data_IF_829346271134
#
_entry.id   IF_829346271134
#
_cell.length_a   1.000
_cell.length_b   1.000
_cell.length_c   1.000
_cell.angle_alpha   90.00
_cell.angle_beta   90.00
_cell.angle_gamma   90.00
#
_symmetry.space_group_name_H-M   'P 1'
#
loop_
_entity.id
_entity.type
_entity.pdbx_description
1 polymer ?
#
# COMPACT_ATOMS: atom_id res chain seq x y z
N UNK A 1 1.50 -20.54 -19.84
CA UNK A 1 1.32 -19.08 -19.92
C UNK A 1 2.53 -18.64 -18.74
N UNK A 2 3.49 -17.73 -19.09
CA UNK A 2 4.28 -17.37 -18.21
C UNK A 2 3.74 -16.31 -17.04
N UNK A 3 3.76 -16.02 -15.65
CA UNK A 3 3.23 -16.18 -14.64
C UNK A 3 4.35 -14.53 -14.42
N UNK A 4 3.49 -13.48 -14.08
CA UNK A 4 3.90 -11.85 -14.20
C UNK A 4 3.21 -11.18 -12.65
N UNK A 5 4.08 -11.18 -11.25
CA UNK A 5 3.59 -10.69 -10.33
C UNK A 5 4.67 -9.47 -10.04
N UNK A 6 4.21 -8.23 -9.90
CA UNK A 6 5.41 -7.11 -9.56
C UNK A 6 4.78 -6.82 -8.35
N UNK A 7 4.88 -6.38 -7.42
CA UNK A 7 4.83 -5.83 -5.84
C UNK A 7 5.78 -4.25 -6.24
N UNK A 8 5.33 -3.32 -5.99
CA UNK A 8 5.37 -1.68 -5.92
C UNK A 8 6.16 -1.52 -4.60
N UNK A 9 6.84 -0.81 -4.43
CA UNK A 9 7.16 -0.55 -3.09
C UNK A 9 8.00 0.85 -3.19
N UNK A 10 8.44 1.99 -2.28
CA UNK A 10 8.56 3.34 -2.31
C UNK A 10 7.62 4.21 -1.37
N UNK A 11 8.29 5.44 -1.07
CA UNK A 11 7.47 6.31 -0.35
C UNK A 11 6.13 6.82 -1.51
N UNK A 12 5.26 7.38 -0.61
CA UNK A 12 3.87 8.23 -1.06
C UNK A 12 4.63 9.20 -2.36
N UNK A 13 4.06 9.34 -3.33
CA UNK A 13 4.41 10.49 -4.31
C UNK A 13 5.94 10.16 -5.28
N UNK A 14 6.45 9.15 -4.94
CA UNK A 14 7.80 9.01 -5.61
C UNK A 14 6.96 8.27 -7.25
N UNK A 15 5.82 7.64 -7.27
CA UNK A 15 5.30 7.58 -8.69
C UNK A 15 4.87 6.55 -9.33
N UNK A 16 4.97 5.33 -8.08
CA UNK A 16 4.06 4.11 -7.53
C UNK A 16 2.83 4.06 -8.23
N UNK A 17 2.09 4.67 -7.99
CA UNK A 17 0.39 4.67 -9.07
C UNK A 17 0.59 5.17 -10.14
N UNK A 18 1.47 6.14 -10.90
CA UNK A 18 1.60 6.29 -12.37
C UNK A 18 2.41 4.52 -13.14
N UNK A 19 3.75 3.98 -12.11
CA UNK A 19 3.96 3.02 -12.73
C UNK A 19 2.94 1.68 -13.25
N UNK A 20 2.17 1.47 -11.79
CA UNK A 20 0.72 0.35 -12.00
C UNK A 20 0.05 0.79 -13.17
N UNK A 21 -0.58 2.19 -13.04
CA UNK A 21 -1.18 2.65 -14.58
C UNK A 21 -0.09 2.00 -15.98
N UNK A 22 0.88 2.51 -15.94
CA UNK A 22 1.96 2.08 -17.50
C UNK A 22 1.90 0.59 -17.52
N UNK A 23 2.16 -0.85 -16.54
CA UNK A 23 2.13 -1.76 -16.63
C UNK A 23 0.54 -2.21 -17.00
N UNK A 24 -0.46 -1.61 -16.93
CA UNK A 24 -1.89 -2.03 -16.79
C UNK A 24 -2.32 -1.22 -17.99
N UNK A 25 -2.08 -0.16 -18.55
CA UNK A 25 -2.17 0.02 -19.54
C UNK A 25 -1.66 -0.59 -20.82
N UNK A 26 -0.76 -0.68 -21.06
CA UNK A 26 0.66 -1.22 -21.82
C UNK A 26 0.83 -2.78 -21.87
N UNK A 27 0.80 -3.33 -21.21
CA UNK A 27 0.88 -4.79 -20.77
C UNK A 27 -0.26 -5.64 -19.93
N UNK A 28 -1.15 -4.99 -20.12
CA UNK A 28 -2.55 -5.78 -19.39
C UNK A 28 -2.57 -6.44 -18.26
N UNK A 29 -1.91 -5.27 -17.16
CA UNK A 29 -1.18 -6.38 -15.92
C UNK A 29 -2.63 -5.86 -15.18
N UNK A 30 -3.03 -6.68 -13.96
CA UNK A 30 -4.41 -6.28 -12.96
C UNK A 30 -3.63 -5.46 -11.89
N UNK A 31 -4.45 -4.26 -11.44
CA UNK A 31 -3.97 -3.81 -9.75
C UNK A 31 -4.53 -4.67 -8.82
N UNK A 32 -3.77 -4.98 -7.76
CA UNK A 32 -3.93 -5.18 -6.62
C UNK A 32 -3.51 -4.48 -5.81
N UNK A 33 -4.15 -4.47 -4.46
CA UNK A 33 -3.33 -4.29 -3.09
C UNK A 33 -3.79 -4.56 -1.84
N UNK A 34 -2.77 -4.52 -1.00
CA UNK A 34 -3.17 -5.08 0.03
C UNK A 34 -4.07 -4.65 1.22
N UNK A 35 -4.36 -3.33 0.96
CA UNK A 35 -5.22 -2.22 1.58
C UNK A 35 -6.72 -2.33 0.73
N UNK A 36 -6.94 -3.23 0.04
CA UNK A 36 -8.03 -3.05 -0.66
C UNK A 36 -9.36 -4.51 0.14
N UNK A 37 -8.68 -5.18 0.93
CA UNK A 37 -10.05 -5.83 2.03
C UNK A 37 -9.74 -4.48 3.11
N UNK A 38 -8.28 -4.38 3.61
CA UNK A 38 -8.67 -3.12 4.80
C UNK A 38 -9.19 -1.72 4.19
N UNK A 39 -9.60 -1.35 3.23
CA UNK A 39 -10.41 -0.57 2.91
C UNK A 39 -12.28 -1.10 2.87
N UNK A 40 -12.50 -2.19 2.32
CA UNK A 40 -13.84 -2.92 2.60
C UNK A 40 -13.91 -3.18 4.18
N UNK A 41 -13.24 -3.59 4.78
CA UNK A 41 -13.43 -3.68 6.39
C UNK A 41 -13.75 -2.26 7.14
N UNK A 42 -12.94 -2.04 7.08
CA UNK A 42 -13.26 -0.62 7.24
C UNK A 42 -14.36 0.51 6.83
N UNK A 43 -15.01 0.23 5.66
CA UNK A 43 -16.36 1.09 5.21
C UNK A 43 -17.24 0.46 5.74
N UNK A 44 -17.27 -1.29 5.72
CA UNK A 44 -18.81 -1.76 6.70
C UNK A 44 -18.78 -1.52 7.73
N UNK A 45 -17.72 -1.38 8.80
CA UNK A 45 -17.54 -1.71 9.81
C UNK A 45 -17.98 -0.02 10.42
N UNK A 46 -17.25 1.07 10.25
CA UNK A 46 -18.52 2.73 10.11
C UNK A 46 -19.56 2.80 9.60
N UNK A 47 -19.59 2.04 8.58
CA UNK A 47 -21.05 2.39 7.72
C UNK A 47 -20.84 3.45 6.64
N UNK A 48 -19.36 3.45 5.80
CA UNK A 48 -19.07 4.96 4.87
C UNK A 48 -19.08 3.63 3.78
N UNK A 49 -19.28 4.92 2.77
CA UNK A 49 -19.06 4.10 0.96
C UNK A 49 -17.56 4.08 0.85
N UNK A 50 -17.04 3.33 0.06
CA UNK A 50 -15.65 2.64 -0.32
C UNK A 50 -14.80 3.96 -0.96
N UNK A 51 -16.12 4.54 -1.99
CA UNK A 51 -15.22 5.91 -2.66
C UNK A 51 -13.98 7.06 -1.48
N UNK A 52 -14.88 7.60 -0.38
CA UNK A 52 -14.53 7.79 0.43
C UNK A 52 -12.82 7.72 1.38
N UNK A 53 -12.83 5.97 1.49
CA UNK A 53 -11.33 5.76 1.86
C UNK A 53 -10.69 5.69 1.04
N UNK A 54 -10.72 5.90 -0.49
CA UNK A 54 -9.83 6.06 -2.22
C UNK A 54 -9.76 7.25 -2.67
N UNK A 55 -10.78 8.04 -2.58
CA UNK A 55 -10.69 9.32 -3.61
C UNK A 55 -10.11 10.62 -3.11
N UNK A 56 -8.70 11.22 -3.42
CA UNK A 56 -8.03 12.05 -3.05
C UNK A 56 -8.37 12.85 -2.69
N UNK A 57 -9.69 14.10 -2.72
CA UNK A 57 -10.28 14.06 -1.91
C UNK A 57 -10.77 14.32 -0.68
N UNK A 58 -11.34 13.11 -0.26
CA UNK A 58 -11.64 12.55 0.69
C UNK A 58 -10.92 12.09 1.91
N UNK A 59 -9.85 11.20 0.70
CA UNK A 59 -8.91 9.79 1.94
C UNK A 59 -8.38 10.66 3.02
N UNK A 60 -7.87 12.23 3.07
CA UNK A 60 -7.34 12.75 4.07
C UNK A 60 -7.92 13.74 4.70
N UNK A 61 -9.63 14.14 4.82
CA UNK A 61 -10.20 14.95 5.61
C UNK A 61 -11.38 14.58 6.36
N UNK A 62 -10.49 14.94 7.62
CA UNK A 62 -11.30 14.09 8.60
C UNK A 62 -13.14 14.15 8.58
N UNK A 63 -13.66 13.24 9.23
CA UNK A 63 -15.46 13.34 9.54
C UNK A 63 -15.50 12.59 10.27
N UNK A 64 -16.96 12.92 11.06
CA UNK A 64 -17.45 12.72 12.26
C UNK A 64 -17.77 11.25 12.09
N UNK A 65 -17.98 10.63 10.69
CA UNK A 65 -18.23 9.53 10.81
C UNK A 65 -17.90 8.50 10.79
N UNK A 66 -16.29 8.72 11.32
CA UNK A 66 -14.71 7.75 11.05
C UNK A 66 -14.53 7.90 13.00
N UNK A 67 -15.35 9.10 14.15
CA UNK A 67 -15.05 9.20 14.90
C UNK A 67 -14.82 7.84 15.81
N UNK A 68 -14.22 7.79 16.90
CA UNK A 68 -14.21 6.27 17.79
C UNK A 68 -15.29 5.62 18.55
N UNK A 69 -15.52 7.15 18.72
CA UNK A 69 -17.21 6.44 19.55
C UNK A 69 -18.42 5.66 18.84
N UNK A 70 -17.77 5.27 17.35
CA UNK A 70 -18.77 4.73 16.22
C UNK A 70 -17.69 3.39 15.85
N UNK A 71 -16.35 3.46 16.18
CA UNK A 71 -15.89 2.61 15.58
C UNK A 71 -16.26 1.17 16.86
N UNK A 72 -15.94 -0.12 16.09
CA UNK A 72 -16.17 -0.84 16.32
C UNK A 72 -15.73 -1.34 17.56
N UNK A 73 -16.55 -2.37 18.89
CA UNK A 73 -15.48 -2.38 20.42
C UNK A 73 -14.28 -2.79 20.36
N UNK A 74 -14.09 -4.49 19.31
CA UNK A 74 -12.48 -4.92 19.08
C UNK A 74 -11.46 -3.67 18.46
N UNK A 75 -11.69 -2.82 17.19
CA UNK A 75 -11.11 -1.41 17.18
C UNK A 75 -10.68 -0.57 17.80
N UNK A 76 -11.89 -0.33 18.42
CA UNK A 76 -11.81 0.70 20.13
C UNK A 76 -10.80 0.30 21.12
N UNK A 77 -11.11 -1.33 21.39
CA UNK A 77 -10.05 -1.28 22.32
C UNK A 77 -8.79 -1.56 22.19
N UNK A 78 -8.21 -2.06 20.83
CA UNK A 78 -7.13 -2.24 20.02
C UNK A 78 -6.33 -0.41 19.77
N UNK A 79 -7.34 0.29 20.00
CA UNK A 79 -6.42 1.66 19.70
C UNK A 79 -6.29 2.18 21.01
N UNK A 80 -7.30 1.75 22.17
CA UNK A 80 -7.28 2.23 23.49
C UNK A 80 -5.95 2.15 24.40
N UNK A 81 -5.95 0.80 23.97
CA UNK A 81 -4.41 -0.26 24.34
C UNK A 81 -3.35 0.29 23.50
N UNK A 82 -3.30 0.92 22.37
CA UNK A 82 -2.35 1.09 21.91
C UNK A 82 -1.43 2.55 22.69
N UNK A 83 -0.05 2.42 22.56
CA UNK A 83 0.75 3.38 23.43
C UNK A 83 0.50 4.85 22.41
N UNK A 84 0.41 5.73 23.33
CA UNK A 84 0.08 7.05 23.00
C UNK A 84 -0.81 7.65 21.71
N UNK A 85 -1.77 6.71 21.26
CA UNK A 85 -2.51 6.74 20.64
C UNK A 85 -4.27 7.16 21.32
N UNK A 86 -4.07 6.68 22.07
CA UNK A 86 -5.84 7.45 22.67
C UNK A 86 -4.92 8.16 24.32
N UNK A 87 -5.41 9.28 24.42
CA UNK A 87 -4.74 10.10 25.72
C UNK A 87 -5.87 9.70 26.82
N UNK A 88 -5.47 9.49 28.37
CA UNK A 88 -5.96 9.28 29.07
C UNK A 88 -6.18 10.27 30.52
N UNK A 89 -7.57 10.47 31.06
CA UNK A 89 -7.42 11.42 32.01
C UNK A 89 -6.73 10.81 33.55
N UNK A 90 -7.00 11.37 34.51
CA UNK A 90 -6.36 11.64 36.11
C UNK A 90 -6.71 10.36 36.51
N UNK A 91 -8.08 9.69 36.24
CA UNK A 91 -8.82 8.68 36.37
C UNK A 91 -8.59 7.25 35.23
N UNK A 92 -7.90 7.02 34.50
CA UNK A 92 -7.19 6.56 33.91
C UNK A 92 -8.51 5.77 32.52
N UNK A 93 -9.53 7.02 32.59
CA UNK A 93 -10.28 6.58 31.56
C UNK A 93 -9.80 7.56 30.21
N UNK A 94 -10.28 7.18 29.17
CA UNK A 94 -10.36 7.80 27.59
C UNK A 94 -11.32 8.64 27.77
N UNK A 95 -10.09 10.44 27.34
CA UNK A 95 -10.88 11.30 27.26
C UNK A 95 -12.15 11.45 26.12
N UNK A 96 -13.13 11.96 26.35
CA UNK A 96 -14.28 11.52 25.85
C UNK A 96 -14.05 12.60 24.51
N UNK A 97 -13.42 13.93 24.40
CA UNK A 97 -13.08 14.60 22.96
C UNK A 97 -12.79 13.69 22.26
N UNK A 98 -11.68 12.68 22.59
CA UNK A 98 -10.53 11.54 21.95
C UNK A 98 -12.07 11.11 20.94
N UNK A 99 -12.97 10.06 21.58
CA UNK A 99 -14.08 9.56 21.02
C UNK A 99 -14.63 10.26 20.16
N UNK A 100 -14.86 11.43 20.18
CA UNK A 100 -15.88 12.27 19.56
C UNK A 100 -15.25 12.86 18.52
N UNK A 101 -13.70 13.11 18.34
CA UNK A 101 -12.92 13.55 17.29
C UNK A 101 -13.04 13.09 15.99
N UNK A 102 -13.57 13.73 15.00
CA UNK A 102 -13.34 13.56 13.42
C UNK A 102 -12.44 12.58 13.28
N UNK A 103 -11.94 11.97 12.33
CA UNK A 103 -10.36 11.27 11.61
C UNK A 103 -10.73 11.30 10.22
N UNK A 104 -9.29 11.37 9.39
CA UNK A 104 -9.43 11.32 8.55
C UNK A 104 -9.34 9.43 7.60
N UNK A 105 -10.16 9.29 6.93
CA UNK A 105 -9.82 7.85 6.39
C UNK A 105 -8.79 7.25 6.38
N UNK A 106 -7.48 7.50 5.70
CA UNK A 106 -6.17 7.59 6.04
C UNK A 106 -5.26 7.52 7.04
N UNK A 107 -6.24 8.27 8.54
CA UNK A 107 -5.68 7.67 10.00
C UNK A 107 -6.49 6.68 10.19
N UNK A 108 -8.01 6.87 10.49
CA UNK A 108 -8.50 4.88 10.87
C UNK A 108 -7.72 4.26 9.99
N UNK A 109 -7.38 4.11 8.61
CA UNK A 109 -6.91 2.88 7.62
C UNK A 109 -5.36 2.52 8.24
N UNK A 110 -4.66 3.24 9.04
CA UNK A 110 -3.36 3.50 9.08
C UNK A 110 -3.59 2.95 10.71
N UNK A 111 -4.11 3.00 11.26
CA UNK A 111 -4.40 2.41 12.60
C UNK A 111 -5.44 1.07 12.89
N UNK A 112 -6.06 0.84 11.77
CA UNK A 112 -6.84 -0.79 11.47
C UNK A 112 -5.81 -1.45 11.35
N UNK A 113 -4.83 -1.21 10.30
CA UNK A 113 -3.83 -1.80 9.70
C UNK A 113 -2.88 -2.42 10.46
N UNK A 114 -2.23 -1.62 11.41
CA UNK A 114 -0.98 -1.61 12.24
C UNK A 114 -1.84 -1.86 13.82
N UNK A 115 -2.91 -0.94 14.40
CA UNK A 115 -3.12 -1.22 15.83
C UNK A 115 -4.03 -2.41 15.83
N UNK A 116 -4.87 -2.69 15.10
CA UNK A 116 -5.73 -3.82 15.54
C UNK A 116 -5.04 -5.07 14.44
N UNK A 117 -5.73 -4.96 12.90
CA UNK A 117 -5.12 -6.29 12.21
C UNK A 117 -3.86 -7.34 12.62
N UNK A 118 -2.81 -6.27 12.12
CA UNK A 118 -1.66 -7.05 12.35
C UNK A 118 -1.18 -7.23 13.77
N UNK A 119 -1.49 -6.84 14.66
CA UNK A 119 -1.18 -7.00 16.27
C UNK A 119 -2.12 -8.17 16.55
N UNK A 120 -3.47 -9.24 15.59
CA UNK A 120 -3.93 -9.99 16.27
C UNK A 120 -3.59 -11.10 15.26
N UNK A 121 -2.87 -10.97 13.48
CA UNK A 121 -2.36 -11.72 12.92
C UNK A 121 -1.68 -10.95 11.95
N UNK A 122 -0.01 -11.33 11.72
CA UNK A 122 0.80 -10.13 10.88
C UNK A 122 0.85 -10.33 9.95
N UNK A 123 0.69 -11.87 8.95
CA UNK A 123 0.09 -11.99 7.63
C UNK A 123 -1.23 -12.35 7.37
N UNK A 124 -2.13 -11.22 7.54
CA UNK A 124 -3.81 -11.54 7.99
C UNK A 124 -4.11 -10.72 6.05
N UNK A 125 -3.54 -9.43 6.25
CA UNK A 125 -3.00 -8.99 4.78
C UNK A 125 -2.79 -9.39 3.21
N UNK A 126 -1.70 -9.66 4.21
CA UNK A 126 -0.53 -11.21 2.82
C UNK A 126 -1.82 -12.29 2.45
N UNK A 127 -2.08 -13.49 3.09
CA UNK A 127 -2.85 -14.00 3.37
C UNK A 127 -4.00 -14.20 2.43
N UNK A 128 -4.81 -12.84 2.77
CA UNK A 128 -6.13 -12.04 2.08
C UNK A 128 -5.38 -12.10 0.26
N UNK A 129 -4.48 -11.17 0.49
CA UNK A 129 -3.98 -10.83 -1.16
C UNK A 129 -3.39 -12.25 -2.35
N UNK A 130 -2.84 -12.95 -1.21
CA UNK A 130 -2.54 -14.15 -2.06
C UNK A 130 -3.76 -15.14 -2.52
N UNK A 131 -4.77 -15.12 -1.61
CA UNK A 131 -5.80 -15.81 -2.37
C UNK A 131 -6.92 -15.50 -3.27
N UNK A 132 -6.98 -14.13 -3.30
CA UNK A 132 -7.39 -13.09 -4.48
C UNK A 132 -6.68 -13.47 -5.70
N UNK A 133 -5.52 -13.30 -5.37
CA UNK A 133 -4.40 -13.78 -6.77
C UNK A 133 -4.69 -14.80 -7.80
N UNK A 134 -4.38 -15.85 -6.65
CA UNK A 134 -4.70 -17.19 -7.13
C UNK A 134 -5.82 -17.82 -7.65
N UNK A 135 -7.33 -16.69 -6.87
CA UNK A 135 -8.42 -16.80 -7.75
C UNK A 135 -8.21 -16.38 -9.35
N UNK A 136 -8.17 -15.45 -9.29
CA UNK A 136 -7.80 -14.84 -10.62
C UNK A 136 -6.98 -15.04 -11.35
N UNK A 137 -5.72 -15.90 -10.91
CA UNK A 137 -4.98 -16.93 -11.24
C UNK A 137 -5.60 -18.47 -12.12
N UNK A 138 -6.19 -18.70 -10.93
CA UNK A 138 -7.22 -20.17 -11.47
C UNK A 138 -8.52 -19.76 -12.87
N UNK A 139 -8.83 -18.36 -12.76
CA UNK A 139 -9.81 -17.59 -13.91
C UNK A 139 -8.90 -17.34 -15.19
N UNK A 140 -7.36 -17.58 -15.67
CA UNK A 140 -6.85 -17.03 -16.56
C UNK A 140 -5.82 -16.46 -16.57
N UNK A 141 -6.08 -15.45 -15.09
CA UNK A 141 -5.20 -14.10 -15.50
C UNK A 141 -3.74 -14.12 -14.99
N UNK A 142 -2.82 -13.85 -15.56
CA UNK A 142 -1.39 -13.95 -15.52
C UNK A 142 -0.55 -13.17 -14.89
N UNK A 143 -1.19 -11.67 -15.08
CA UNK A 143 -0.27 -10.62 -14.99
C UNK A 143 -0.66 -9.26 -13.59
N UNK A 144 -0.40 -9.51 -12.63
CA UNK A 144 -0.87 -8.89 -11.23
C UNK A 144 0.49 -7.61 -11.33
N UNK A 145 -0.03 -6.48 -10.52
CA UNK A 145 0.57 -5.22 -10.24
C UNK A 145 -0.06 -5.33 -8.71
N UNK A 146 1.08 -5.63 -7.56
CA UNK A 146 0.39 -5.00 -6.49
C UNK A 146 1.04 -3.70 -5.85
N UNK A 147 0.11 -2.70 -5.88
CA UNK A 147 0.18 -1.31 -5.87
C UNK A 147 1.17 -0.32 -4.38
N UNK A 148 1.16 -1.68 -2.99
CA UNK A 148 0.88 -1.43 -1.80
C UNK A 148 2.22 -2.05 -0.70
N UNK A 149 3.03 -2.76 -1.65
CA UNK A 149 3.78 -3.43 -0.34
C UNK A 149 4.78 -2.77 0.47
N UNK A 150 4.49 -2.71 1.63
CA UNK A 150 5.30 -1.67 2.71
C UNK A 150 5.45 -2.28 3.85
N UNK A 151 5.53 -3.98 3.53
CA UNK A 151 6.17 -4.58 5.15
C UNK A 151 7.01 -5.81 4.22
N UNK A 152 7.83 -6.16 5.28
CA UNK A 152 8.69 -7.32 4.96
C UNK A 152 7.72 -9.29 4.84
N UNK A 153 6.73 -9.21 5.73
CA UNK A 153 5.57 -10.47 5.20
C UNK A 153 5.00 -9.85 4.43
N UNK A 154 4.36 -9.02 3.47
CA UNK A 154 4.07 -8.84 2.28
C UNK A 154 4.86 -9.11 1.39
N UNK A 155 5.70 -8.54 1.15
CA UNK A 155 7.32 -8.81 0.06
C UNK A 155 7.59 -10.47 -0.03
N UNK A 156 7.80 -10.98 1.29
CA UNK A 156 8.25 -12.25 1.27
C UNK A 156 6.74 -13.19 0.68
N UNK A 157 5.12 -12.92 1.19
CA UNK A 157 3.92 -13.65 0.69
C UNK A 157 4.17 -13.41 -1.12
N UNK A 158 4.80 -12.51 -1.98
CA UNK A 158 4.71 -11.96 -3.14
C UNK A 158 5.99 -12.89 -3.68
N UNK A 159 6.93 -13.20 -3.21
CA UNK A 159 8.15 -14.23 -3.52
C UNK A 159 7.79 -15.37 -3.51
N UNK A 160 7.42 -15.55 -2.63
CA UNK A 160 7.36 -17.14 -1.83
C UNK A 160 5.84 -18.19 -2.11
N UNK A 161 4.97 -16.81 -1.97
CA UNK A 161 3.52 -17.81 -2.66
C UNK A 161 3.26 -17.34 -4.13
N UNK A 162 3.39 -16.43 -4.40
CA UNK A 162 3.12 -15.87 -5.83
C UNK A 162 4.20 -15.89 -6.73
N UNK A 163 5.48 -15.82 -6.54
CA UNK A 163 6.49 -16.19 -7.65
C UNK A 163 7.02 -14.95 -8.31
N UNK A 164 6.65 -14.07 -7.42
CA UNK A 164 6.50 -12.55 -7.80
C UNK A 164 8.09 -11.58 -7.60
N UNK A 165 8.08 -10.54 -7.94
CA UNK A 165 8.97 -9.29 -8.08
C UNK A 165 8.72 -8.40 -6.95
N UNK A 166 9.86 -7.87 -6.58
CA UNK A 166 9.82 -6.62 -5.61
C UNK A 166 10.04 -5.45 -6.37
N UNK A 167 9.53 -4.60 -6.91
CA UNK A 167 10.06 -3.31 -7.79
C UNK A 167 10.16 -1.89 -7.11
N UNK A 168 11.18 -1.26 -6.30
CA UNK A 168 11.47 -0.04 -5.76
C UNK A 168 11.23 1.10 -6.94
N UNK A 169 10.43 1.59 -6.41
CA UNK A 169 10.49 3.39 -6.81
C UNK A 169 10.95 3.76 -6.21
N UNK A 170 12.04 4.91 -6.24
CA UNK A 170 12.72 6.27 -6.34
C UNK A 170 12.44 7.41 -6.91
N UNK A 171 12.21 8.70 -6.11
CA UNK A 171 12.52 10.15 -6.92
C UNK A 171 12.86 10.79 -6.03
N UNK A 172 14.20 11.39 -6.77
CA UNK A 172 15.26 12.63 -6.50
C UNK A 172 14.27 13.74 -5.48
N UNK A 173 14.44 13.81 -4.19
CA UNK A 173 13.91 14.97 -3.23
C UNK A 173 12.80 14.19 -2.53
N UNK A 174 12.53 12.84 -2.83
CA UNK A 174 11.76 12.36 -2.21
C UNK A 174 12.20 11.16 -0.84
N UNK A 175 12.66 11.80 0.65
CA UNK A 175 12.76 10.78 1.60
C UNK A 175 12.16 10.61 2.58
N UNK A 176 12.39 10.08 4.22
CA UNK A 176 11.45 9.71 5.13
C UNK A 176 11.29 11.08 6.31
N UNK A 177 11.91 12.24 5.31
CA UNK A 177 11.82 13.37 6.02
C UNK A 177 10.44 14.52 5.42
N UNK A 178 10.38 14.15 3.66
CA UNK A 178 9.57 15.01 2.74
C UNK A 178 8.73 14.34 2.37
N UNK A 179 8.46 12.92 2.94
CA UNK A 179 6.84 11.78 2.39
C UNK A 179 5.91 12.61 3.25
N UNK A 180 4.48 12.84 2.81
CA UNK A 180 3.84 13.12 3.22
C UNK A 180 2.74 12.30 3.71
N UNK A 181 3.80 10.64 4.10
CA UNK A 181 3.11 9.88 5.57
C UNK A 181 3.85 10.24 6.83
N UNK A 182 4.87 10.59 6.72
CA UNK A 182 5.76 11.04 7.52
C UNK A 182 6.42 9.43 8.19
N UNK A 183 6.37 9.74 9.53
CA UNK A 183 7.15 8.46 10.05
C UNK A 183 6.68 7.70 10.75
N UNK A 184 5.35 7.18 10.07
CA UNK A 184 4.37 6.13 10.44
C UNK A 184 5.27 4.82 10.20
N UNK A 185 4.70 3.75 11.10
CA UNK A 185 5.33 1.96 10.50
C UNK A 185 5.24 1.82 9.03
N UNK A 186 4.30 1.87 8.44
CA UNK A 186 3.61 1.60 6.88
C UNK A 186 4.50 2.52 5.95
N UNK A 187 4.94 3.98 5.96
CA UNK A 187 5.99 4.54 5.21
C UNK A 187 7.42 4.03 5.35
N UNK A 188 7.64 3.87 3.87
CA UNK A 188 8.81 2.57 3.62
C UNK A 188 9.31 3.46 2.09
N UNK A 189 10.83 3.16 2.27
CA UNK A 189 11.31 3.13 0.80
C UNK A 189 11.41 2.19 0.27
N UNK A 190 11.24 1.47 0.93
CA UNK A 190 10.99 -0.21 0.47
C UNK A 190 12.49 -1.34 0.03
N UNK A 191 13.79 -0.64 0.70
CA UNK A 191 15.82 -0.85 0.22
C UNK A 191 15.16 -2.00 1.15
N UNK A 192 14.89 -2.07 2.72
CA UNK A 192 14.71 -3.13 3.18
C UNK A 192 14.57 -4.52 2.38
N UNK A 193 13.21 -4.14 1.73
CA UNK A 193 13.08 -5.51 0.77
C UNK A 193 13.57 -6.40 -0.07
N UNK A 194 14.83 -6.03 -0.71
CA UNK A 194 15.61 -6.32 -1.14
C UNK A 194 15.09 -6.27 -2.69
N UNK A 195 15.02 -5.49 -2.97
CA UNK A 195 13.98 -5.29 -4.00
C UNK A 195 14.77 -5.65 -5.00
N UNK A 196 14.38 -6.31 -6.35
CA UNK A 196 14.53 -7.22 -7.65
C UNK A 196 15.06 -6.01 -8.97
N UNK A 197 14.42 -5.28 -8.70
CA UNK A 197 14.67 -4.03 -9.73
C UNK A 197 14.28 -2.45 -8.91
N UNK A 198 15.40 -1.59 -9.13
CA UNK A 198 15.02 -0.37 -8.37
C UNK A 198 14.68 1.27 -9.52
N UNK A 199 13.46 1.46 -9.91
CA UNK A 199 13.33 2.18 -11.04
C UNK A 199 13.67 4.11 -10.12
N UNK A 200 14.31 4.54 -11.23
CA UNK A 200 14.71 6.29 -10.64
C UNK A 200 13.41 6.96 -11.52
N UNK A 201 12.42 7.57 -10.65
CA UNK A 201 11.59 8.57 -11.33
C UNK A 201 12.26 9.92 -11.26
N UNK A 202 13.20 10.29 -11.95
CA UNK A 202 13.93 11.34 -11.98
C UNK A 202 13.86 12.74 -12.96
N UNK A 203 12.84 11.93 -14.16
CA UNK A 203 12.92 13.24 -15.13
C UNK A 203 10.91 13.00 -15.77
N UNK A 204 10.48 12.97 -17.00
CA UNK A 204 9.02 13.34 -17.26
C UNK A 204 8.39 11.74 -17.34
N UNK A 205 6.76 12.05 -17.50
CA UNK A 205 6.46 10.83 -17.50
C UNK A 205 6.80 9.71 -18.66
N UNK A 206 7.08 10.04 -19.74
CA UNK A 206 8.16 9.33 -21.10
C UNK A 206 8.65 8.72 -20.53
N UNK A 207 10.09 9.35 -20.02
CA UNK A 207 11.29 8.93 -19.48
C UNK A 207 10.72 7.63 -18.51
N UNK A 208 9.47 7.89 -17.54
CA UNK A 208 9.55 6.61 -16.62
C UNK A 208 8.45 5.60 -17.44
N UNK A 209 7.95 5.53 -18.18
CA UNK A 209 7.42 4.81 -19.41
C UNK A 209 8.50 4.03 -20.29
N UNK A 210 9.32 4.75 -20.50
CA UNK A 210 10.80 3.87 -21.16
C UNK A 210 11.30 2.66 -20.23
N UNK A 211 11.81 3.60 -19.17
CA UNK A 211 12.23 2.46 -17.34
C UNK A 211 11.06 1.74 -17.63
N UNK A 212 10.23 1.30 -17.11
CA UNK A 212 8.68 0.66 -17.12
C UNK A 212 8.75 -0.56 -17.84
N UNK A 213 8.13 -0.09 -19.87
CA UNK A 213 8.51 -1.09 -20.69
C UNK A 213 9.74 -1.80 -20.49
N UNK A 214 11.04 -0.71 -20.72
CA UNK A 214 12.40 -1.35 -21.34
C UNK A 214 12.69 -2.80 -19.74
N UNK A 215 12.17 -2.18 -18.86
CA UNK A 215 13.05 -3.52 -17.61
C UNK A 215 11.77 -4.63 -17.84
N UNK A 216 10.79 -4.42 -18.28
CA UNK A 216 9.59 -5.29 -18.25
C UNK A 216 10.14 -6.26 -19.39
N UNK A 217 10.21 -5.62 -20.70
CA UNK A 217 10.77 -6.70 -22.19
C UNK A 217 12.36 -7.26 -21.63
N UNK A 218 13.20 -6.91 -21.33
CA UNK A 218 14.66 -6.67 -21.03
C UNK A 218 14.29 -8.65 -19.97
N UNK A 219 12.99 -8.68 -18.68
CA UNK A 219 12.94 -9.90 -18.25
C UNK A 219 12.38 -10.62 -18.85
N UNK A 220 11.74 -10.34 -20.26
CA UNK A 220 10.47 -11.30 -20.61
C UNK A 220 11.87 -11.62 -21.68
N UNK A 221 12.56 -11.19 -22.19
CA UNK A 221 13.64 -11.74 -23.10
C UNK A 221 14.85 -12.22 -22.28
N UNK A 222 14.60 -12.37 -21.18
CA UNK A 222 16.20 -13.06 -20.34
C UNK A 222 17.13 -12.02 -20.85
N UNK A 223 17.17 -11.11 -21.23
CA UNK A 223 18.24 -10.05 -21.16
C UNK A 223 18.49 -8.98 -20.35
N UNK A 224 19.65 -8.93 -19.58
CA UNK A 224 20.33 -8.39 -18.80
C UNK A 224 20.02 -6.75 -18.83
N UNK A 225 19.21 -5.80 -17.67
CA UNK A 225 18.70 -5.29 -17.79
C UNK A 225 18.79 -3.60 -18.47
N UNK A 226 17.77 -3.56 -19.40
CA UNK A 226 17.92 -2.03 -20.49
C UNK A 226 18.18 -0.84 -19.59
N UNK A 227 19.27 -0.36 -19.74
CA UNK A 227 19.83 0.97 -19.56
C UNK A 227 19.31 2.18 -20.48
N UNK A 228 18.26 2.86 -19.77
CA UNK A 228 17.68 3.70 -20.90
C UNK A 228 18.25 5.08 -20.70
N UNK A 229 19.24 5.80 -21.26
CA UNK A 229 19.27 7.42 -20.77
C UNK A 229 19.11 8.52 -21.50
N UNK A 230 18.70 9.26 -21.05
CA UNK A 230 18.22 10.63 -21.56
C UNK A 230 18.95 11.24 -22.23
N UNK A 231 18.93 11.33 -23.72
CA UNK A 231 20.04 12.57 -24.37
C UNK A 231 20.11 13.84 -23.22
N UNK A 232 21.06 14.34 -23.16
CA UNK A 232 21.16 15.57 -22.82
C UNK A 232 21.08 16.66 -23.70
#
# INVERSE_FOLDING_TARGET
>A
MKKHVIALTGYAAVGKDTVADLLVEHLGFRKLAFADTLRGEVANAFGVELSYLVHPSTKNHPMSALAMRRAPVGFLAAAALAPGLAPRDGADRIAPEWLDQPRSPRQIMQWWGTEYRRREHEHYWSRQLVKRALDYMHHGETRFVITDCRFDNEAKAVRDDLGGQIWQITRPGIDSSTTAEGAHVSATDGSGFAPDVVLSNSHDIRHLQQLVLGEFLSHEAGIAGATVAVPQ
#
